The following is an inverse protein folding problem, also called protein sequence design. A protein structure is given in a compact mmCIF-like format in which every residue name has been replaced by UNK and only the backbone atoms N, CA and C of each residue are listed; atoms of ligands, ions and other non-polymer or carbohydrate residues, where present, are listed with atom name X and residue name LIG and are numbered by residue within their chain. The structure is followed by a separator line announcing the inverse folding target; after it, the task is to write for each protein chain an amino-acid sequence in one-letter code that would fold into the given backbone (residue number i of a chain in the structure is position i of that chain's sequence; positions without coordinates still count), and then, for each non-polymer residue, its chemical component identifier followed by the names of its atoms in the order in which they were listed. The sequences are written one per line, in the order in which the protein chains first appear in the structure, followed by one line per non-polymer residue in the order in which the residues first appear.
data_IF_048805106717
#
_entry.id   IF_048805106717
#
_cell.length_a   1.000
_cell.length_b   1.000
_cell.length_c   1.000
_cell.angle_alpha   90.00
_cell.angle_beta   90.00
_cell.angle_gamma   90.00
#
_symmetry.space_group_name_H-M   'P 1'
#
loop_
_entity.id
_entity.type
_entity.pdbx_description
1 polymer ?
#
# COMPACT_ATOMS: atom_id res chain seq x y z
N UNK A 1 20.65 7.00 9.61
CA UNK A 1 19.94 6.82 9.12
C UNK A 1 20.24 6.30 7.87
N UNK A 2 20.01 5.09 7.28
CA UNK A 2 20.08 4.85 5.91
C UNK A 2 19.68 5.71 4.97
N UNK A 3 20.29 6.73 3.88
CA UNK A 3 19.92 7.56 2.77
C UNK A 3 19.22 6.88 1.58
N UNK A 4 18.26 6.89 1.34
CA UNK A 4 17.91 6.74 0.15
C UNK A 4 18.50 6.94 -0.89
N UNK A 5 19.18 5.53 -1.83
CA UNK A 5 19.72 5.92 -3.26
C UNK A 5 18.63 6.74 -4.35
N UNK A 6 18.28 7.44 -4.44
CA UNK A 6 17.30 8.70 -5.59
C UNK A 6 18.07 8.35 -7.18
N UNK A 7 19.17 7.86 -7.33
CA UNK A 7 20.34 7.62 -8.66
C UNK A 7 19.34 7.28 -9.77
N UNK A 8 18.67 7.62 -10.54
CA UNK A 8 17.62 7.49 -11.54
C UNK A 8 18.36 6.68 -13.28
N UNK A 9 18.00 5.58 -13.47
CA UNK A 9 18.65 4.66 -14.33
C UNK A 9 17.18 4.80 -15.64
N UNK A 10 17.18 6.19 -16.50
CA UNK A 10 16.64 6.52 -17.40
C UNK A 10 16.20 5.44 -18.38
N UNK A 11 17.20 4.54 -18.64
CA UNK A 11 16.63 3.46 -20.13
C UNK A 11 16.12 2.36 -19.03
N UNK A 12 16.03 2.01 -18.27
CA UNK A 12 15.29 1.11 -17.70
C UNK A 12 14.13 1.39 -17.17
N UNK A 13 14.37 2.93 -16.39
CA UNK A 13 12.75 3.88 -15.86
C UNK A 13 11.69 3.23 -16.85
N UNK A 14 11.70 3.77 -18.46
CA UNK A 14 11.19 4.07 -19.66
C UNK A 14 10.94 2.68 -20.04
N UNK A 15 11.62 1.55 -19.95
CA UNK A 15 11.07 0.09 -20.41
C UNK A 15 9.82 -0.05 -18.99
N UNK A 16 10.35 0.35 -17.97
CA UNK A 16 9.00 0.31 -16.92
C UNK A 16 7.98 0.91 -17.08
N UNK A 17 8.04 2.35 -17.60
CA UNK A 17 6.60 3.24 -17.64
C UNK A 17 6.32 2.72 -18.84
N UNK A 18 6.89 2.28 -19.92
CA UNK A 18 5.89 1.48 -20.74
C UNK A 18 5.24 0.12 -20.04
N UNK A 19 5.70 -0.73 -19.43
CA UNK A 19 5.31 -1.88 -18.91
C UNK A 19 4.25 -1.36 -17.99
N UNK A 20 3.73 -0.50 -16.78
CA UNK A 20 2.61 0.21 -16.09
C UNK A 20 1.70 0.60 -17.22
N UNK A 21 2.25 1.71 -18.47
CA UNK A 21 1.06 1.90 -19.27
C UNK A 21 0.35 0.92 -19.86
N UNK A 22 0.61 -0.19 -20.46
CA UNK A 22 0.45 -1.42 -21.17
C UNK A 22 -0.53 -2.14 -20.19
N UNK A 23 -0.38 -2.14 -18.69
CA UNK A 23 -0.89 -2.70 -17.33
C UNK A 23 -2.29 -2.12 -17.30
N UNK A 24 -1.88 -0.55 -17.90
CA UNK A 24 -3.02 0.10 -16.91
C UNK A 24 -2.93 0.14 -15.33
N UNK A 25 -1.77 0.40 -14.81
CA UNK A 25 -1.03 0.42 -13.44
C UNK A 25 -0.99 2.02 -13.53
N UNK A 26 -1.69 2.42 -12.44
CA UNK A 26 -1.50 3.60 -11.51
C UNK A 26 -1.24 3.49 -10.38
N UNK A 27 0.10 4.24 -10.08
CA UNK A 27 0.73 3.96 -8.69
C UNK A 27 0.66 5.04 -7.76
N UNK A 28 -0.21 4.70 -6.61
CA UNK A 28 -0.61 6.08 -5.66
C UNK A 28 0.69 6.61 -5.21
N UNK A 29 1.00 8.07 -4.64
CA UNK A 29 1.82 8.51 -3.73
C UNK A 29 1.66 8.39 -2.86
N UNK A 30 2.77 8.27 -1.59
CA UNK A 30 2.71 8.18 -0.27
C UNK A 30 1.82 9.17 -0.03
N UNK A 31 1.55 10.65 -0.14
CA UNK A 31 0.78 11.79 0.36
C UNK A 31 -0.46 11.17 0.01
N UNK A 32 -0.84 10.51 -1.37
CA UNK A 32 -2.35 10.18 -1.03
C UNK A 32 -2.56 8.87 -0.30
N UNK A 33 -1.23 7.89 0.11
CA UNK A 33 -1.57 6.87 0.92
C UNK A 33 -1.90 7.73 2.35
N UNK A 34 -1.70 8.34 2.46
CA UNK A 34 -1.80 9.42 4.57
C UNK A 34 -2.37 10.35 4.28
N UNK A 35 -2.98 10.53 2.63
CA UNK A 35 -4.30 11.74 2.55
C UNK A 35 -4.81 11.53 1.76
N UNK A 36 -5.80 10.39 1.76
CA UNK A 36 -6.44 10.13 0.54
C UNK A 36 -7.65 10.67 0.13
N UNK A 37 -7.79 11.73 0.48
CA UNK A 37 -8.59 12.88 -0.11
C UNK A 37 -8.41 13.57 -1.19
N UNK A 38 -6.21 13.46 -1.06
CA UNK A 38 -6.03 13.93 -2.12
C UNK A 38 -6.01 12.71 -3.65
N UNK A 39 -6.81 11.36 -3.38
CA UNK A 39 -7.02 10.64 -4.57
C UNK A 39 -8.00 11.41 -5.37
N UNK A 40 -7.92 11.09 -6.60
CA UNK A 40 -8.49 11.51 -7.91
C UNK A 40 -9.82 11.35 -8.03
N UNK A 41 -10.90 11.55 -7.88
CA UNK A 41 -12.16 11.43 -7.78
C UNK A 41 -12.88 10.21 -9.07
N UNK A 42 -12.16 10.09 -9.48
CA UNK A 42 -12.42 8.96 -10.89
C UNK A 42 -11.86 7.82 -10.40
N UNK A 43 -10.92 7.46 -9.47
CA UNK A 43 -9.93 6.60 -9.09
C UNK A 43 -11.14 6.19 -7.75
N UNK A 44 -11.30 7.16 -7.09
CA UNK A 44 -12.48 6.81 -5.93
C UNK A 44 -13.62 6.11 -6.72
N UNK A 45 -14.43 6.50 -7.82
CA UNK A 45 -15.52 5.75 -8.16
C UNK A 45 -14.81 4.60 -8.71
N UNK A 46 -14.18 4.69 -9.42
CA UNK A 46 -13.70 3.03 -9.93
C UNK A 46 -13.97 1.58 -8.72
N UNK A 47 -13.08 2.68 -7.33
CA UNK A 47 -12.97 1.75 -6.33
C UNK A 47 -14.26 0.85 -5.81
N UNK A 48 -15.04 2.23 -6.07
CA UNK A 48 -16.66 1.54 -5.32
C UNK A 48 -16.97 -0.07 -6.55
N UNK A 49 -16.64 -0.31 -7.33
CA UNK A 49 -16.84 -1.49 -8.08
C UNK A 49 -16.11 -2.59 -7.54
N UNK A 50 -14.76 -2.35 -6.93
CA UNK A 50 -14.02 -3.37 -6.60
C UNK A 50 -13.31 -3.50 -5.11
N UNK A 51 -13.59 -4.56 -4.95
CA UNK A 51 -13.78 -5.29 -3.24
C UNK A 51 -12.48 -4.89 -2.65
N UNK A 52 -12.00 -4.20 -1.37
CA UNK A 52 -11.15 -4.31 -0.59
C UNK A 52 -10.07 -5.20 -0.97
N UNK A 53 -10.22 -6.85 -0.76
CA UNK A 53 -9.50 -8.23 -0.87
C UNK A 53 -9.08 -8.44 -2.35
N UNK A 54 -9.68 -7.87 -3.13
CA UNK A 54 -9.75 -8.09 -4.77
C UNK A 54 -7.96 -7.93 -4.88
N UNK A 55 -7.80 -8.39 -6.50
CA UNK A 55 -6.23 -8.44 -6.83
C UNK A 55 -6.60 -7.37 -7.93
N UNK A 56 -6.15 -6.40 -7.54
CA UNK A 56 -6.90 -5.16 -8.78
C UNK A 56 -5.63 -4.34 -8.58
N UNK A 57 -4.95 -3.60 -9.51
CA UNK A 57 -4.30 -2.75 -9.22
C UNK A 57 -4.85 -1.53 -8.65
N UNK A 58 -5.87 -1.05 -8.95
CA UNK A 58 -6.62 0.51 -8.45
C UNK A 58 -6.85 -0.25 -6.58
N UNK A 59 -6.59 -1.16 -5.93
CA UNK A 59 -6.28 -1.32 -4.79
C UNK A 59 -5.10 -0.85 -4.18
N UNK A 60 -4.52 -0.87 -4.99
CA UNK A 60 -3.07 -0.03 -4.49
C UNK A 60 -3.24 1.60 -4.07
N UNK A 61 -4.23 2.11 -4.35
CA UNK A 61 -4.89 3.36 -3.57
C UNK A 61 -5.11 3.29 -1.98
N UNK A 62 -5.65 1.60 -1.85
CA UNK A 62 -6.07 1.29 -0.44
C UNK A 62 -5.11 1.01 0.29
N UNK A 63 -3.88 1.63 0.01
CA UNK A 63 -2.57 1.28 1.45
C UNK A 63 -2.79 1.96 2.24
N UNK A 64 -3.54 2.29 3.35
CA UNK A 64 -3.45 3.14 3.54
C UNK A 64 -4.46 2.62 5.16
N UNK A 65 -4.16 3.59 6.10
CA UNK A 65 -4.59 3.35 7.58
C UNK A 65 -6.43 3.67 7.98
N UNK A 66 -6.44 4.20 6.79
CA UNK A 66 -7.59 5.23 6.71
C UNK A 66 -8.77 4.48 5.87
N UNK A 67 -8.67 2.93 5.76
CA UNK A 67 -10.08 2.36 5.07
C UNK A 67 -10.76 1.93 5.64
N UNK A 68 -12.21 2.44 5.52
CA UNK A 68 -13.05 1.86 6.16
C UNK A 68 -13.26 0.13 6.15
N UNK A 69 -13.96 -0.11 7.32
CA UNK A 69 -14.36 -1.55 7.37
C UNK A 69 -15.24 -2.10 5.63
N UNK A 70 -15.30 -3.65 5.68
CA UNK A 70 -16.10 -4.09 4.29
C UNK A 70 -17.29 -3.32 4.94
N UNK A 71 -18.05 -3.60 5.80
CA UNK A 71 -19.60 -3.44 6.42
C UNK A 71 -19.42 -1.88 6.45
N UNK A 72 -18.91 -1.57 6.05
CA UNK A 72 -19.20 0.22 6.31
C UNK A 72 -18.84 0.40 4.43
N UNK A 73 -18.65 -0.21 3.50
CA UNK A 73 -18.59 0.34 2.37
C UNK A 73 -16.86 -0.19 1.31
N UNK A 74 -16.31 -0.46 2.29
CA UNK A 74 -14.44 -0.29 2.74
C UNK A 74 -13.87 1.07 1.78
N UNK A 75 -14.61 1.75 1.96
CA UNK A 75 -14.05 3.51 1.47
C UNK A 75 -13.08 3.97 2.07
N UNK A 76 -12.34 5.38 1.85
CA UNK A 76 -11.89 5.92 3.08
C UNK A 76 -12.85 6.28 4.13
N UNK A 77 -12.34 6.48 5.34
CA UNK A 77 -12.34 7.22 6.69
C UNK A 77 -11.74 7.51 7.52
N UNK A 78 -11.80 7.09 8.91
CA UNK A 78 -11.01 7.45 9.89
C UNK A 78 -9.88 6.49 9.84
N UNK A 79 -8.77 6.75 10.82
CA UNK A 79 -7.66 5.92 10.96
C UNK A 79 -8.65 4.59 12.05
N UNK A 80 -8.53 3.17 11.61
CA UNK A 80 -8.70 1.78 12.73
C UNK A 80 -8.14 1.90 13.71
N UNK A 81 -8.55 2.05 14.79
CA UNK A 81 -8.10 1.49 15.77
C UNK A 81 -8.94 1.33 17.16
N UNK A 82 -8.13 0.53 18.19
CA UNK A 82 -8.54 -0.06 19.08
C UNK A 82 -7.83 0.57 20.48
N UNK A 83 -8.83 1.18 21.48
CA UNK A 83 -7.86 1.01 22.71
C UNK A 83 -8.26 0.63 23.80
N UNK A 84 -7.09 0.12 24.16
CA UNK A 84 -7.37 -1.20 25.22
C UNK A 84 -7.47 -0.84 26.56
N UNK A 85 -8.43 -0.90 27.43
CA UNK A 85 -8.52 -0.50 28.51
C UNK A 85 -7.35 -0.70 29.73
N UNK A 86 -7.29 0.74 30.58
CA UNK A 86 -6.04 0.03 31.99
C UNK A 86 -6.60 -1.01 32.46
N UNK A 87 -7.73 -1.74 32.85
CA UNK A 87 -7.81 -3.09 33.44
C UNK A 87 -6.92 -3.90 32.78
N UNK A 88 -6.72 -4.28 31.41
CA UNK A 88 -6.88 -4.96 30.56
C UNK A 88 -5.03 -4.82 30.67
N UNK A 89 -4.44 -3.81 30.42
CA UNK A 89 -3.24 -3.41 30.31
C UNK A 89 -2.10 -2.66 31.45
N UNK A 90 -2.99 -3.07 32.51
CA UNK A 90 -2.65 -2.59 34.00
C UNK A 90 -1.76 -1.34 34.13
N UNK A 91 -1.59 -0.43 33.17
CA UNK A 91 -1.23 0.64 33.30
C UNK A 91 -2.02 1.88 33.07
N UNK A 92 -1.56 3.17 33.53
CA UNK A 92 -2.69 3.97 33.90
C UNK A 92 -2.13 4.71 31.71
N UNK A 93 -0.81 3.98 31.10
CA UNK A 93 -1.12 4.96 29.50
C UNK A 93 -1.81 4.61 28.78
N UNK A 94 -2.57 5.41 27.62
CA UNK A 94 -3.40 4.95 26.58
C UNK A 94 -3.01 3.93 25.89
N UNK A 95 -3.04 2.42 25.49
CA UNK A 95 -2.36 1.94 24.91
C UNK A 95 -3.58 1.64 23.30
N UNK A 96 -2.88 2.19 22.26
CA UNK A 96 -3.51 2.01 21.30
C UNK A 96 -3.00 1.44 20.12
N UNK A 97 -4.20 -0.02 19.88
CA UNK A 97 -3.51 -0.53 18.63
C UNK A 97 -4.44 -0.63 17.82
N UNK A 98 -3.59 -0.59 16.78
CA UNK A 98 -3.85 -0.02 15.17
C UNK A 98 -4.28 -1.35 14.36
N UNK A 99 -5.65 -0.70 13.55
CA UNK A 99 -6.39 -2.04 12.90
C UNK A 99 -5.59 -1.85 12.07
N UNK A 100 -5.01 -3.24 11.12
CA UNK A 100 -3.90 -3.42 10.04
C UNK A 100 -4.86 -4.47 8.87
N UNK A 101 -6.50 -4.65 9.80
CA UNK A 101 -7.07 -5.42 8.80
C UNK A 101 -7.83 -5.09 7.56
N UNK A 102 -8.03 -3.72 7.32
CA UNK A 102 -8.54 -3.05 5.98
C UNK A 102 -7.58 -2.20 5.25
N UNK A 103 -6.54 -3.01 4.95
CA UNK A 103 -5.80 -2.93 3.55
C UNK A 103 -6.07 -4.20 2.56
N UNK A 104 -5.76 -4.07 1.83
CA UNK A 104 -6.03 -4.55 0.54
C UNK A 104 -5.69 -5.95 0.66
N UNK A 105 -4.21 -6.78 1.39
CA UNK A 105 -3.77 -8.15 1.54
C UNK A 105 -4.68 -8.23 3.26
N UNK A 106 -5.39 -7.53 3.80
CA UNK A 106 -5.52 -8.23 5.00
C UNK A 106 -4.45 -7.49 6.47
N UNK A 107 -3.48 -6.94 5.61
CA UNK A 107 -2.46 -6.76 6.47
C UNK A 107 -1.47 -5.38 6.16
N UNK A 108 -1.07 -4.61 7.28
CA UNK A 108 -0.43 -3.27 6.55
C UNK A 108 1.03 -3.31 6.19
N UNK A 109 1.17 -5.04 5.71
CA UNK A 109 2.54 -5.13 5.62
C UNK A 109 2.61 -4.95 4.21
N UNK A 110 1.79 -4.50 3.45
CA UNK A 110 1.47 -4.73 1.56
C UNK A 110 1.95 -2.92 1.85
N UNK A 111 1.70 -2.04 2.81
CA UNK A 111 2.58 -0.82 2.90
C UNK A 111 3.95 -1.20 2.79
N UNK A 112 4.21 -1.71 3.63
CA UNK A 112 5.85 -2.11 4.24
C UNK A 112 6.50 -2.05 2.29
N UNK A 113 5.93 -3.71 2.28
CA UNK A 113 6.42 -3.68 0.75
C UNK A 113 6.40 -3.17 -0.54
N UNK A 114 5.32 -2.22 -0.89
CA UNK A 114 5.34 -1.21 -1.22
C UNK A 114 6.24 -0.09 -1.06
N UNK A 115 6.65 0.53 -0.10
CA UNK A 115 7.45 1.05 0.36
C UNK A 115 8.75 0.73 -0.23
N UNK A 116 9.37 -0.54 -0.43
CA UNK A 116 10.29 -0.97 -0.63
C UNK A 116 10.45 -0.84 -2.45
N UNK A 117 9.56 -1.55 -2.99
CA UNK A 117 9.25 -1.69 -4.02
C UNK A 117 9.37 -0.30 -5.22
N UNK A 118 8.32 0.62 -4.77
CA UNK A 118 7.82 1.18 -5.60
C UNK A 118 9.26 2.96 -5.49
N UNK A 119 10.11 2.99 -4.76
CA UNK A 119 10.74 3.86 -5.06
C UNK A 119 12.21 3.12 -6.14
N UNK A 120 12.36 1.75 -5.83
CA UNK A 120 13.35 1.66 -7.35
C UNK A 120 12.75 1.39 -8.77
N UNK A 121 11.17 1.09 -8.46
CA UNK A 121 10.28 1.26 -9.93
C UNK A 121 10.99 2.28 -10.58
N UNK A 122 10.69 3.82 -9.80
CA UNK A 122 10.73 4.90 -10.41
C UNK A 122 12.13 5.66 -10.13
N UNK A 123 12.60 5.32 -10.49
CA UNK A 123 14.25 5.44 -10.41
C UNK A 123 15.01 4.51 -11.62
N UNK A 124 14.05 3.19 -12.00
CA UNK A 124 14.68 2.19 -12.59
C UNK A 124 15.83 1.62 -11.93
N UNK A 125 16.22 1.16 -10.71
CA UNK A 125 16.57 0.44 -10.32
C UNK A 125 15.96 -0.72 -10.09
N UNK A 126 14.86 -1.36 -10.22
CA UNK A 126 14.31 -2.37 -10.66
C UNK A 126 13.73 -2.11 -11.95
N UNK A 127 13.86 -3.10 -12.83
CA UNK A 127 13.09 -3.27 -13.81
C UNK A 127 12.56 -4.50 -13.96
N UNK A 128 10.64 -4.44 -13.99
CA UNK A 128 10.12 -5.75 -13.92
C UNK A 128 9.84 -6.75 -15.35
N UNK A 129 10.68 -6.03 -16.67
CA UNK A 129 10.92 -6.76 -17.47
C UNK A 129 12.07 -7.66 -17.50
N UNK A 130 13.17 -7.43 -16.94
CA UNK A 130 14.31 -8.14 -16.67
C UNK A 130 14.16 -8.97 -15.28
N UNK A 131 13.88 -8.25 -14.08
CA UNK A 131 13.96 -8.61 -12.90
C UNK A 131 12.92 -9.49 -12.07
N UNK A 132 13.43 -10.25 -11.10
CA UNK A 132 11.76 -10.77 -10.39
C UNK A 132 12.16 -10.05 -8.72
N UNK A 133 11.21 -9.62 -8.53
CA UNK A 133 11.18 -9.21 -7.25
C UNK A 133 10.66 -10.36 -6.24
N UNK A 134 11.95 -10.97 -5.30
CA UNK A 134 11.77 -11.69 -4.31
C UNK A 134 11.50 -11.49 -2.91
N UNK A 135 10.59 -11.63 -2.49
CA UNK A 135 10.37 -11.26 -0.81
C UNK A 135 10.47 -12.69 0.52
N UNK A 136 12.15 -12.91 0.81
CA UNK A 136 11.74 -13.96 1.76
C UNK A 136 11.50 -13.71 2.75
N UNK A 137 9.92 -14.08 2.91
CA UNK A 137 9.34 -13.94 4.46
C UNK A 137 8.38 -14.61 4.49
N UNK A 138 7.66 -15.50 5.82
CA UNK A 138 6.90 -16.90 5.89
C UNK A 138 5.56 -16.12 6.41
N UNK A 139 5.46 -14.54 6.41
CA UNK A 139 4.39 -14.16 6.88
C UNK A 139 3.63 -12.82 6.18
N UNK A 140 2.91 -11.74 5.93
CA UNK A 140 1.97 -11.12 5.61
C UNK A 140 3.50 -9.86 4.68
N UNK A 141 4.94 -9.71 5.04
CA UNK A 141 5.31 -8.99 4.45
C UNK A 141 5.48 -9.91 2.75
N UNK A 142 5.59 -11.21 2.74
CA UNK A 142 6.23 -11.51 1.19
C UNK A 142 4.53 -11.11 0.69
N UNK A 143 3.59 -11.76 1.80
CA UNK A 143 1.96 -11.54 0.92
C UNK A 143 1.81 -10.21 0.64
N UNK A 144 2.51 -9.27 1.07
CA UNK A 144 2.19 -8.38 0.36
C UNK A 144 2.91 -7.79 -0.96
N UNK A 145 4.67 -8.26 -0.73
CA UNK A 145 5.14 -7.87 -2.07
C UNK A 145 4.39 -8.75 -2.95
N UNK A 146 3.87 -9.84 -3.13
CA UNK A 146 3.33 -10.74 -3.96
C UNK A 146 2.25 -9.74 -4.27
N UNK A 147 0.95 -9.15 -3.81
CA UNK A 147 0.47 -8.07 -4.50
C UNK A 147 1.05 -7.07 -4.69
N UNK A 148 1.84 -6.34 -4.40
CA UNK A 148 2.67 -5.13 -5.47
C UNK A 148 3.17 -5.21 -6.29
#
# INVERSE_FOLDING_TARGET
MAQIDLTVYNDRLERTLQRVREKNIILPTFAQMKNPDLIPGKIKDELKSIGLWDVHPRNLFRITWKNEPVEKGGSFGGVNYMELPSSLTGTKARVIALVGKWFPTGAHKVGAAYGCLVPRLITGQFDPTQQKAVWPSTGNYCRGGAYD
#
